data_IF_136956102982
#
_entry.id   IF_136956102982
#
_cell.length_a   1.000
_cell.length_b   1.000
_cell.length_c   1.000
_cell.angle_alpha   90.00
_cell.angle_beta   90.00
_cell.angle_gamma   90.00
#
_symmetry.space_group_name_H-M   'P 1'
#
loop_
_entity.id
_entity.type
_entity.pdbx_description
1 polymer ?
#
# COMPACT_ATOMS: atom_id res chain seq x y z
N UNK A 1 -2.26 27.98 7.64
CA UNK A 1 -2.27 27.27 6.92
C UNK A 1 -0.66 26.42 7.02
N UNK A 2 -0.90 25.51 7.48
CA UNK A 2 0.86 25.19 7.66
C UNK A 2 1.54 24.47 6.18
N UNK A 3 2.61 25.28 6.16
CA UNK A 3 3.41 25.07 4.74
C UNK A 3 3.36 23.80 4.35
N UNK A 4 3.56 23.67 3.01
CA UNK A 4 3.94 21.62 2.87
C UNK A 4 4.94 21.56 3.65
N UNK A 5 5.50 20.09 3.60
CA UNK A 5 7.00 19.73 4.42
C UNK A 5 8.10 19.96 3.38
N UNK A 6 7.78 20.29 2.18
CA UNK A 6 8.81 20.58 1.48
C UNK A 6 8.98 21.92 1.02
N UNK A 7 8.12 23.12 1.66
CA UNK A 7 8.15 24.68 2.12
C UNK A 7 9.44 24.63 2.99
N UNK A 8 8.87 23.96 4.57
CA UNK A 8 9.66 23.80 5.79
C UNK A 8 11.35 23.36 5.39
N UNK A 9 11.16 22.67 4.50
CA UNK A 9 12.63 21.90 3.89
C UNK A 9 13.45 23.24 3.65
N UNK A 10 12.88 23.77 2.61
CA UNK A 10 13.72 25.12 1.66
C UNK A 10 13.66 25.77 2.36
N UNK A 11 13.20 26.41 3.45
CA UNK A 11 12.98 27.58 4.04
C UNK A 11 13.81 27.31 5.44
N UNK A 12 14.25 26.24 6.02
CA UNK A 12 15.53 25.80 6.77
C UNK A 12 16.89 25.84 6.25
N UNK A 13 16.67 25.45 4.39
CA UNK A 13 17.95 25.02 3.98
C UNK A 13 18.35 26.63 3.63
N UNK A 14 17.45 27.36 3.22
CA UNK A 14 17.83 29.16 3.26
C UNK A 14 18.55 29.70 4.29
N UNK A 15 18.65 28.98 5.63
CA UNK A 15 19.09 30.23 6.64
C UNK A 15 20.48 29.66 6.37
N UNK A 16 21.04 28.65 5.58
CA UNK A 16 22.43 28.16 5.59
C UNK A 16 23.10 28.58 3.98
N UNK A 17 22.23 29.22 3.23
CA UNK A 17 22.49 28.83 1.49
C UNK A 17 21.97 30.31 0.89
N UNK A 18 22.97 31.01 1.29
CA UNK A 18 22.09 32.46 0.68
C UNK A 18 21.55 32.31 -0.96
N UNK A 19 21.99 31.43 -1.94
CA UNK A 19 22.22 31.44 -2.90
C UNK A 19 19.82 31.03 -2.57
N UNK A 20 19.95 29.82 -2.03
CA UNK A 20 18.35 29.29 -2.10
C UNK A 20 17.49 30.53 -1.17
N UNK A 21 17.96 31.63 -0.52
CA UNK A 21 17.53 32.37 0.07
C UNK A 21 17.21 33.44 -1.15
N UNK A 22 17.66 33.69 -1.76
CA UNK A 22 17.74 34.47 -2.91
C UNK A 22 16.56 34.20 -3.84
N UNK A 23 16.75 32.61 -3.85
CA UNK A 23 15.80 32.11 -5.03
C UNK A 23 14.26 32.16 -4.74
N UNK A 24 14.33 31.54 -3.33
CA UNK A 24 12.79 31.64 -2.62
C UNK A 24 12.02 32.88 -2.66
N UNK A 25 13.11 34.25 -2.36
CA UNK A 25 12.25 35.43 -2.24
C UNK A 25 11.91 36.10 -3.76
N UNK A 26 12.28 35.55 -4.95
CA UNK A 26 11.48 35.74 -5.95
C UNK A 26 9.71 35.13 -6.02
N UNK A 27 9.26 36.31 -6.35
CA UNK A 27 7.72 36.23 -6.95
C UNK A 27 7.55 34.81 -7.58
N UNK A 28 8.00 34.95 -8.26
CA UNK A 28 7.82 33.68 -9.27
C UNK A 28 8.07 32.33 -8.85
N UNK A 29 9.39 32.06 -7.79
CA UNK A 29 9.59 30.57 -7.17
C UNK A 29 8.28 30.71 -6.48
N UNK A 30 7.82 31.58 -5.34
CA UNK A 30 6.96 31.93 -4.57
C UNK A 30 5.33 31.14 -4.92
N UNK A 31 4.86 31.63 -6.66
CA UNK A 31 4.23 30.82 -7.61
C UNK A 31 4.36 30.05 -7.94
N UNK A 32 5.76 29.05 -8.27
CA UNK A 32 5.51 27.93 -8.41
C UNK A 32 5.39 26.89 -7.06
N UNK A 33 5.95 27.39 -5.97
CA UNK A 33 5.84 26.74 -4.69
C UNK A 33 4.69 26.75 -4.07
N UNK A 34 3.24 27.57 -3.84
CA UNK A 34 2.25 27.82 -4.73
C UNK A 34 1.64 26.93 -5.60
N UNK A 35 1.78 26.90 -6.50
CA UNK A 35 1.32 25.76 -7.13
C UNK A 35 1.51 24.03 -6.61
N UNK A 36 3.24 23.74 -6.75
CA UNK A 36 3.24 22.50 -5.54
C UNK A 36 2.42 22.13 -4.88
N UNK A 37 2.23 23.49 -3.99
CA UNK A 37 1.60 23.07 -2.79
C UNK A 37 -0.05 22.47 -2.68
N UNK A 38 -0.33 23.65 -3.73
CA UNK A 38 -1.81 23.04 -4.00
C UNK A 38 -2.15 21.72 -4.92
N UNK A 39 -0.74 21.20 -6.02
CA UNK A 39 -1.13 19.81 -6.57
C UNK A 39 -0.73 18.94 -5.48
N UNK A 40 0.03 18.87 -5.00
CA UNK A 40 0.10 17.64 -3.61
C UNK A 40 -0.79 18.10 -2.92
N UNK A 41 -1.09 18.32 -2.17
CA UNK A 41 -2.48 18.33 -1.64
C UNK A 41 -3.51 18.23 -2.25
N UNK A 42 -4.07 18.07 -3.45
CA UNK A 42 -4.97 17.84 -4.17
C UNK A 42 -4.50 16.41 -4.64
N UNK A 43 -3.41 15.99 -4.82
CA UNK A 43 -3.19 14.27 -4.99
C UNK A 43 -3.41 13.93 -3.71
N UNK A 44 -3.05 14.23 -2.07
CA UNK A 44 -3.02 13.63 -0.92
C UNK A 44 -4.71 13.28 -0.61
N UNK A 45 -5.17 14.41 -0.91
CA UNK A 45 -6.57 13.91 -1.19
C UNK A 45 -7.60 13.31 -1.33
N UNK A 46 -7.54 12.46 -2.97
CA UNK A 46 -7.39 11.61 -4.08
C UNK A 46 -7.27 10.32 -3.50
N UNK A 47 -5.59 10.52 -2.73
CA UNK A 47 -5.33 9.21 -2.65
C UNK A 47 -5.80 8.70 -1.66
N UNK A 48 -6.27 9.19 -0.29
CA UNK A 48 -7.13 9.38 0.68
C UNK A 48 -8.43 8.61 0.50
N UNK A 49 -9.17 9.23 -0.59
CA UNK A 49 -10.40 8.78 -0.69
C UNK A 49 -10.38 7.56 -1.37
N UNK A 50 -9.35 7.07 -2.63
CA UNK A 50 -9.31 5.54 -3.08
C UNK A 50 -8.65 4.74 -2.05
N UNK A 51 -7.75 5.65 -1.47
CA UNK A 51 -6.89 4.19 -0.12
C UNK A 51 -8.36 3.91 0.96
N UNK A 52 -9.34 5.12 1.30
CA UNK A 52 -10.46 4.45 2.26
C UNK A 52 -11.72 3.79 1.37
N UNK A 53 -11.93 3.75 0.49
CA UNK A 53 -13.30 3.06 -0.54
C UNK A 53 -12.30 1.57 -0.75
N UNK A 54 -10.72 1.40 -1.16
CA UNK A 54 -10.79 0.40 -1.73
C UNK A 54 -9.80 -0.35 -0.32
N UNK A 55 -9.75 0.06 0.73
CA UNK A 55 -9.28 -0.68 2.43
C UNK A 55 -11.27 -1.15 2.65
N UNK A 56 -12.10 -0.50 2.60
CA UNK A 56 -13.40 -0.45 2.75
C UNK A 56 -13.94 -1.81 1.76
N UNK A 57 -13.96 -1.46 0.52
CA UNK A 57 -14.66 -2.69 -0.27
C UNK A 57 -13.55 -4.13 -0.19
N UNK A 58 -12.33 -3.99 0.27
CA UNK A 58 -11.40 -5.31 0.91
C UNK A 58 -12.08 -5.87 2.39
N UNK A 59 -12.16 -5.14 2.83
CA UNK A 59 -12.59 -5.43 4.35
C UNK A 59 -14.17 -6.09 4.27
N UNK A 60 -14.42 -5.74 3.50
CA UNK A 60 -16.60 -5.91 2.93
C UNK A 60 -16.34 -7.39 2.54
N UNK A 61 -15.59 -7.61 1.46
CA UNK A 61 -15.09 -9.03 1.09
C UNK A 61 -14.95 -9.62 1.97
N UNK A 62 -13.95 -9.42 2.63
CA UNK A 62 -13.83 -10.82 3.63
C UNK A 62 -14.47 -10.94 4.90
N UNK A 63 -15.33 -10.36 5.06
CA UNK A 63 -16.13 -10.56 6.60
C UNK A 63 -17.32 -11.33 5.34
N UNK A 64 -17.92 -10.66 4.80
CA UNK A 64 -18.68 -11.68 3.85
C UNK A 64 -18.03 -13.28 3.54
N UNK A 65 -16.86 -13.14 3.45
CA UNK A 65 -16.57 -14.93 2.30
C UNK A 65 -16.53 -15.34 4.21
N UNK A 66 -15.57 -14.93 5.12
CA UNK A 66 -15.87 -15.63 6.27
C UNK A 66 -16.81 -15.67 6.51
N UNK A 67 -18.54 -15.17 6.89
CA UNK A 67 -19.66 -15.73 7.55
C UNK A 67 -19.97 -16.74 6.19
N UNK A 68 -19.96 -16.55 4.87
CA UNK A 68 -20.05 -17.74 4.08
C UNK A 68 -19.38 -18.80 4.16
N UNK A 69 -18.34 -19.00 4.96
CA UNK A 69 -17.46 -19.92 5.48
C UNK A 69 -18.30 -20.82 6.40
N UNK A 70 -18.28 -20.15 7.02
CA UNK A 70 -19.13 -20.29 8.61
C UNK A 70 -20.10 -21.56 8.50
N UNK A 71 -20.96 -20.42 7.31
CA UNK A 71 -22.46 -21.53 6.69
C UNK A 71 -21.84 -22.44 6.01
N UNK A 72 -20.71 -22.94 5.09
CA UNK A 72 -20.79 -23.72 4.70
C UNK A 72 -20.05 -24.92 5.71
N UNK A 73 -19.71 -24.67 6.64
CA UNK A 73 -19.21 -25.18 7.82
C UNK A 73 -20.23 -26.02 8.32
N UNK A 74 -21.13 -25.67 8.41
CA UNK A 74 -22.68 -26.08 9.24
C UNK A 74 -23.05 -25.44 10.31
N UNK A 75 -22.10 -24.59 10.72
CA UNK A 75 -22.33 -23.84 12.04
C UNK A 75 -23.74 -23.24 12.16
N UNK A 76 -24.48 -23.22 13.49
CA UNK A 76 -25.58 -22.81 13.81
C UNK A 76 -25.83 -21.44 13.94
N UNK A 77 -25.46 -20.70 13.05
CA UNK A 77 -25.71 -19.18 12.84
C UNK A 77 -26.81 -18.91 13.02
N UNK A 78 -27.27 -17.43 13.86
CA UNK A 78 -28.86 -17.00 13.70
C UNK A 78 -28.47 -16.36 12.72
N UNK A 79 -30.22 -16.51 11.89
CA UNK A 79 -30.62 -16.23 10.81
C UNK A 79 -30.37 -14.67 10.70
N UNK A 80 -30.71 -13.96 11.46
CA UNK A 80 -30.36 -12.22 11.09
C UNK A 80 -28.63 -12.36 10.47
N UNK A 81 -27.89 -13.12 10.56
CA UNK A 81 -26.42 -12.68 9.93
C UNK A 81 -26.36 -13.17 8.77
N UNK A 82 -27.24 -13.64 7.87
CA UNK A 82 -27.93 -13.92 6.49
C UNK A 82 -27.82 -12.31 5.70
N UNK A 83 -29.17 -11.42 7.02
CA UNK A 83 -29.61 -10.41 6.43
C UNK A 83 -27.80 -9.02 6.61
N UNK A 84 -26.84 -9.09 7.56
CA UNK A 84 -25.73 -8.43 7.94
C UNK A 84 -25.40 -8.86 6.79
N UNK A 85 -25.04 -10.10 6.13
CA UNK A 85 -24.32 -10.74 5.19
C UNK A 85 -24.75 -10.09 4.08
N UNK A 86 -25.91 -10.05 3.21
CA UNK A 86 -26.22 -9.25 2.65
C UNK A 86 -26.14 -8.07 2.66
N UNK A 87 -26.05 -7.07 3.59
CA UNK A 87 -25.69 -5.53 3.62
C UNK A 87 -24.13 -5.51 3.31
N UNK A 88 -23.43 -6.14 3.72
CA UNK A 88 -21.94 -5.98 3.51
C UNK A 88 -21.76 -6.16 2.39
N UNK A 89 -22.40 -7.10 1.67
CA UNK A 89 -22.06 -7.67 0.24
C UNK A 89 -22.45 -6.40 -0.43
N UNK A 90 -23.47 -5.81 -0.16
CA UNK A 90 -24.31 -4.69 -1.08
C UNK A 90 -23.35 -3.49 -0.71
N UNK A 91 -22.77 -3.30 0.56
CA UNK A 91 -22.17 -1.98 1.00
C UNK A 91 -20.78 -2.54 -0.23
N UNK A 92 -20.17 -3.59 -0.46
CA UNK A 92 -19.11 -3.95 -1.37
C UNK A 92 -18.90 -3.46 -2.46
N UNK A 93 -20.06 -4.02 -2.96
CA UNK A 93 -20.78 -3.84 -4.57
C UNK A 93 -21.01 -2.64 -4.70
N UNK A 94 -21.45 -1.31 -3.77
CA UNK A 94 -21.38 -0.39 -3.89
C UNK A 94 -19.99 0.25 -3.58
N UNK A 95 -19.07 0.36 -3.13
CA UNK A 95 -17.42 0.52 -3.28
C UNK A 95 -17.25 0.49 -4.43
N UNK A 96 -17.32 -0.60 -4.86
CA UNK A 96 -16.29 -1.54 -6.22
C UNK A 96 -16.92 -0.41 -7.34
N UNK A 97 -18.39 -0.08 -7.33
CA UNK A 97 -19.35 0.68 -8.91
C UNK A 97 -18.49 2.07 -8.53
N UNK A 98 -18.89 2.42 -7.31
CA UNK A 98 -18.15 4.04 -6.92
C UNK A 98 -17.03 4.48 -7.62
N UNK A 99 -15.88 3.29 -6.94
CA UNK A 99 -14.12 3.58 -7.50
C UNK A 99 -14.35 3.48 -8.66
N UNK A 100 -15.18 2.80 -9.49
CA UNK A 100 -15.01 2.50 -11.21
C UNK A 100 -15.59 3.84 -11.42
N UNK A 101 -16.77 4.40 -11.02
CA UNK A 101 -17.60 4.59 -11.89
C UNK A 101 -16.82 6.48 -11.79
N UNK A 102 -16.44 6.60 -10.42
CA UNK A 102 -15.47 7.67 -10.35
C UNK A 102 -14.08 8.02 -10.76
N UNK A 103 -13.56 6.62 -11.55
CA UNK A 103 -12.55 6.93 -11.68
C UNK A 103 -11.28 7.40 -10.71
N UNK A 104 -11.44 6.61 -9.69
CA UNK A 104 -10.80 7.16 -8.29
C UNK A 104 -9.19 7.27 -8.19
N UNK A 105 -8.94 6.08 -8.26
CA UNK A 105 -7.39 5.81 -9.09
C UNK A 105 -6.97 6.49 -9.99
N UNK A 106 -7.36 6.52 -11.56
CA UNK A 106 -7.36 7.62 -12.59
C UNK A 106 -6.93 8.85 -12.15
N UNK A 107 -7.83 9.43 -11.40
CA UNK A 107 -7.96 11.01 -11.03
C UNK A 107 -6.51 10.76 -9.96
N UNK A 108 -6.82 10.07 -8.96
CA UNK A 108 -5.26 10.38 -7.95
C UNK A 108 -3.88 10.01 -8.91
N UNK A 109 -3.58 9.29 -9.93
CA UNK A 109 -2.61 8.97 -10.69
C UNK A 109 -2.33 10.40 -11.36
N UNK A 110 -3.07 11.13 -12.15
CA UNK A 110 -3.27 11.97 -12.54
C UNK A 110 -2.41 12.92 -11.54
N UNK A 111 -3.40 13.07 -11.02
CA UNK A 111 -3.29 14.21 -9.24
C UNK A 111 -1.50 14.28 -9.31
N UNK A 112 -1.01 13.31 -8.56
CA UNK A 112 0.20 12.76 -8.55
C UNK A 112 1.41 13.25 -9.52
N UNK A 113 0.89 12.94 -11.13
CA UNK A 113 1.92 13.14 -12.27
C UNK A 113 1.67 14.96 -12.16
N UNK A 114 0.60 15.50 -12.04
CA UNK A 114 0.57 17.01 -11.64
C UNK A 114 1.45 17.70 -10.44
N UNK A 115 1.74 17.07 -9.64
CA UNK A 115 2.01 17.18 -8.64
C UNK A 115 3.87 17.36 -8.83
N UNK A 116 4.26 16.04 -9.68
CA UNK A 116 5.41 15.86 -9.81
C UNK A 116 6.38 16.97 -10.47
N UNK A 117 5.60 16.96 -11.76
CA UNK A 117 5.45 18.20 -12.49
C UNK A 117 5.93 19.61 -11.84
N UNK A 118 5.38 19.99 -11.20
CA UNK A 118 5.35 21.46 -10.37
C UNK A 118 6.07 21.22 -9.98
N UNK A 119 6.40 19.92 -9.29
CA UNK A 119 8.10 20.16 -8.17
C UNK A 119 8.90 19.83 -9.22
N UNK A 120 8.67 19.18 -10.26
CA UNK A 120 10.48 19.55 -11.15
C UNK A 120 10.32 20.59 -11.51
N UNK A 121 9.45 21.32 -12.11
CA UNK A 121 9.08 23.12 -12.30
C UNK A 121 9.65 23.79 -11.49
N UNK A 122 9.91 23.72 -10.14
CA UNK A 122 10.48 24.48 -9.07
C UNK A 122 11.81 24.07 -8.72
N UNK A 123 12.36 22.84 -9.25
CA UNK A 123 13.63 22.59 -9.11
C UNK A 123 14.61 23.01 -10.23
N UNK A 124 13.58 22.52 -11.45
CA UNK A 124 14.65 23.45 -12.55
C UNK A 124 14.30 24.93 -12.64
N UNK A 125 13.32 25.64 -11.81
CA UNK A 125 13.58 26.90 -11.83
C UNK A 125 15.23 27.32 -10.87
N UNK A 126 15.23 26.76 -9.65
CA UNK A 126 16.75 26.85 -8.72
C UNK A 126 17.95 26.64 -9.96
N UNK A 127 17.69 25.81 -10.49
CA UNK A 127 19.26 25.18 -11.68
C UNK A 127 19.29 26.46 -12.98
N UNK A 128 18.19 27.04 -13.31
CA UNK A 128 18.02 28.50 -14.26
C UNK A 128 18.01 29.42 -13.35
N UNK A 129 18.01 29.81 -12.30
CA UNK A 129 18.03 30.85 -11.57
C UNK A 129 19.11 31.70 -12.05
N UNK A 130 19.00 33.18 -12.27
CA UNK A 130 20.09 33.87 -12.85
C UNK A 130 21.03 34.34 -11.60
N UNK A 131 22.09 34.44 -11.98
CA UNK A 131 22.74 34.59 -10.71
C UNK A 131 23.05 36.14 -10.08
N UNK A 132 23.35 36.38 -8.87
CA UNK A 132 22.89 37.70 -8.57
C UNK A 132 24.05 38.74 -9.69
N UNK A 133 23.87 40.00 -9.69
CA UNK A 133 24.69 40.78 -10.77
C UNK A 133 26.40 41.01 -9.75
N UNK A 134 27.43 40.33 -10.21
CA UNK A 134 28.43 40.41 -10.06
C UNK A 134 28.93 39.63 -9.70
N UNK A 135 28.10 38.22 -9.36
CA UNK A 135 28.27 36.98 -8.84
C UNK A 135 28.94 36.00 -10.40
N UNK A 136 28.97 36.81 -11.28
CA UNK A 136 29.09 36.02 -12.47
C UNK A 136 30.36 34.64 -12.50
N UNK A 137 30.77 33.55 -12.72
CA UNK A 137 31.79 32.87 -13.02
C UNK A 137 31.55 31.46 -12.64
N UNK A 138 32.51 30.69 -12.83
CA UNK A 138 32.33 29.25 -12.11
C UNK A 138 32.00 29.01 -10.78
N UNK A 139 32.85 30.11 -9.61
CA UNK A 139 32.34 29.63 -8.40
C UNK A 139 30.87 30.01 -8.22
N UNK A 140 30.39 30.90 -8.54
CA UNK A 140 28.70 31.20 -8.28
C UNK A 140 28.12 30.31 -9.04
N UNK A 141 27.83 29.24 -10.08
CA UNK A 141 27.85 28.16 -10.55
C UNK A 141 27.87 27.12 -9.72
N UNK A 142 28.96 26.96 -9.36
CA UNK A 142 29.36 25.86 -8.09
C UNK A 142 28.55 25.92 -7.07
N UNK A 143 28.49 27.01 -6.60
CA UNK A 143 27.29 27.32 -5.19
C UNK A 143 25.84 26.92 -5.61
N UNK A 144 25.60 27.47 -6.82
CA UNK A 144 24.11 27.43 -7.34
C UNK A 144 24.05 25.59 -7.42
N UNK A 145 25.09 24.78 -8.01
CA UNK A 145 25.12 23.35 -7.90
C UNK A 145 24.92 22.56 -7.08
N UNK A 146 25.75 23.46 -5.87
CA UNK A 146 25.95 22.69 -4.45
C UNK A 146 24.56 22.90 -3.74
N UNK A 147 23.98 24.27 -3.81
CA UNK A 147 23.05 24.44 -3.31
C UNK A 147 21.87 23.52 -3.40
N UNK A 148 21.62 23.03 -4.61
CA UNK A 148 20.77 22.07 -5.87
C UNK A 148 21.00 20.90 -5.19
N UNK A 149 22.60 20.05 -4.85
CA UNK A 149 22.46 19.18 -4.20
C UNK A 149 22.46 18.96 -2.75
N UNK A 150 22.77 19.90 -2.27
CA UNK A 150 21.91 19.85 -0.52
C UNK A 150 20.74 20.04 -0.50
N UNK A 151 20.00 21.04 -0.83
CA UNK A 151 18.83 21.18 -0.65
C UNK A 151 17.44 19.87 -1.13
N UNK A 152 18.00 19.37 -2.82
CA UNK A 152 17.22 18.47 -3.54
C UNK A 152 17.49 16.89 -2.98
N UNK A 153 18.65 16.61 -3.19
CA UNK A 153 19.25 15.36 -2.90
C UNK A 153 19.06 14.80 -1.26
N UNK A 154 19.51 16.01 -0.59
CA UNK A 154 19.75 15.30 0.67
C UNK A 154 17.82 15.36 1.10
N UNK A 155 17.36 16.16 0.82
CA UNK A 155 15.54 16.26 1.04
C UNK A 155 15.12 14.82 0.40
N UNK A 156 15.65 14.29 -0.69
CA UNK A 156 14.90 13.37 -1.49
C UNK A 156 15.21 12.17 -1.06
N UNK A 157 16.93 12.09 -0.22
CA UNK A 157 17.57 10.62 0.39
C UNK A 157 16.24 10.87 1.59
N UNK A 158 16.66 11.72 2.19
CA UNK A 158 15.88 12.18 3.59
C UNK A 158 14.34 11.05 3.80
N UNK A 159 13.69 11.92 3.01
CA UNK A 159 12.37 11.55 2.55
C UNK A 159 12.46 9.93 1.97
N UNK A 160 12.67 9.61 0.97
CA UNK A 160 13.04 8.11 0.78
C UNK A 160 13.14 7.28 2.13
N UNK A 161 14.34 7.66 2.82
CA UNK A 161 14.48 6.74 3.92
C UNK A 161 13.07 6.68 4.67
N UNK A 162 12.99 7.53 4.98
CA UNK A 162 11.80 7.58 6.14
C UNK A 162 10.44 6.93 5.63
N UNK A 163 9.70 7.00 4.15
CA UNK A 163 9.30 6.62 3.60
C UNK A 163 8.96 4.98 3.39
N UNK A 164 10.44 4.47 3.59
CA UNK A 164 10.86 3.15 3.17
C UNK A 164 10.50 2.55 4.65
N UNK A 165 11.01 3.21 6.08
CA UNK A 165 10.62 2.87 6.87
C UNK A 165 9.34 2.47 7.17
N UNK A 166 8.37 3.55 6.64
CA UNK A 166 6.87 3.60 7.28
C UNK A 166 6.34 2.59 6.31
N UNK A 167 6.94 2.22 5.55
CA UNK A 167 5.85 0.87 4.24
C UNK A 167 6.31 -0.14 4.65
N UNK A 168 7.55 -0.19 5.02
CA UNK A 168 8.43 -1.72 5.84
C UNK A 168 7.39 -2.02 7.13
N UNK A 169 7.06 -0.97 8.04
CA UNK A 169 6.50 -1.01 9.44
C UNK A 169 5.14 -1.73 8.99
N UNK A 170 4.28 -0.93 7.76
CA UNK A 170 3.05 -1.12 7.20
C UNK A 170 3.07 -2.69 6.94
N UNK A 171 4.43 -2.83 6.09
CA UNK A 171 4.34 -4.11 5.37
C UNK A 171 4.07 -5.36 6.44
N UNK A 172 4.95 -5.28 7.63
CA UNK A 172 4.90 -6.03 8.66
C UNK A 172 3.23 -6.13 9.64
N UNK A 173 2.64 -5.19 9.81
CA UNK A 173 1.18 -5.37 10.28
C UNK A 173 0.65 -6.57 9.64
N UNK A 174 0.86 -6.72 8.37
CA UNK A 174 0.07 -8.13 7.47
C UNK A 174 0.46 -9.09 7.55
N UNK A 175 1.73 -9.37 8.15
CA UNK A 175 2.10 -10.39 8.68
C UNK A 175 1.82 -11.71 8.90
N UNK A 176 1.48 -11.57 10.13
CA UNK A 176 0.35 -12.27 11.27
C UNK A 176 -0.94 -13.06 10.35
N UNK A 177 -1.38 -12.28 9.62
CA UNK A 177 -2.71 -12.38 8.81
C UNK A 177 -2.12 -13.41 7.59
N UNK A 178 -1.27 -13.33 6.84
CA UNK A 178 -0.15 -14.36 5.77
C UNK A 178 -0.21 -15.36 6.74
N UNK A 179 0.47 -15.58 7.97
CA UNK A 179 0.78 -16.60 8.43
C UNK A 179 -0.16 -17.67 8.93
N UNK A 180 -1.75 -16.98 9.52
CA UNK A 180 -2.90 -17.10 9.50
C UNK A 180 -3.14 -17.85 8.42
N UNK A 181 -3.22 -17.19 7.33
CA UNK A 181 -3.99 -17.67 5.69
C UNK A 181 -3.09 -19.23 5.59
N UNK A 182 -1.70 -18.80 5.70
CA UNK A 182 -0.79 -20.57 5.09
C UNK A 182 -1.13 -21.25 6.30
N UNK A 183 -1.91 -21.50 7.85
CA UNK A 183 -1.94 -22.00 8.72
C UNK A 183 -3.41 -22.54 8.67
N UNK A 184 -4.15 -22.27 7.71
CA UNK A 184 -5.59 -22.87 7.09
C UNK A 184 -5.75 -23.29 6.29
N UNK A 185 -4.74 -22.97 4.94
CA UNK A 185 -4.42 -23.41 3.77
C UNK A 185 -3.94 -25.22 4.32
N UNK A 186 -3.04 -25.15 5.33
CA UNK A 186 -2.46 -26.44 5.59
C UNK A 186 -3.46 -27.53 6.44
N UNK A 187 -3.96 -26.49 7.34
CA UNK A 187 -5.43 -27.42 7.89
C UNK A 187 -6.63 -27.84 6.68
N UNK A 188 -6.61 -26.73 5.61
CA UNK A 188 -7.41 -27.18 4.58
C UNK A 188 -7.26 -28.85 3.57
N UNK A 189 -5.98 -28.60 3.46
CA UNK A 189 -5.01 -29.91 2.99
C UNK A 189 -5.28 -31.11 3.77
N UNK A 190 -4.91 -30.87 5.40
CA UNK A 190 -4.90 -32.04 6.05
C UNK A 190 -6.23 -32.42 5.94
N UNK A 191 -7.28 -31.72 6.32
CA UNK A 191 -9.17 -32.27 5.98
C UNK A 191 -9.15 -32.31 4.49
N UNK A 192 -8.45 -32.14 3.90
CA UNK A 192 -8.67 -32.64 2.50
C UNK A 192 -8.01 -34.40 1.93
N UNK A 193 -7.23 -34.36 2.34
CA UNK A 193 -6.31 -35.84 2.40
C UNK A 193 -7.11 -36.79 3.47
N UNK A 194 -7.87 -36.43 4.44
CA UNK A 194 -8.74 -36.80 4.90
C UNK A 194 -10.23 -37.27 4.58
N UNK A 195 -10.67 -36.47 4.01
CA UNK A 195 -11.95 -36.85 3.05
C UNK A 195 -11.59 -37.50 1.74
N UNK A 196 -10.50 -37.20 1.14
CA UNK A 196 -10.00 -38.46 0.31
C UNK A 196 -9.88 -39.62 0.51
N UNK A 197 -9.18 -39.82 1.46
CA UNK A 197 -8.79 -41.06 2.07
C UNK A 197 -10.11 -41.68 2.42
N UNK A 198 -11.32 -41.28 3.27
CA UNK A 198 -12.14 -41.70 3.38
C UNK A 198 -13.48 -41.66 2.51
N UNK A 199 -13.30 -41.08 1.30
CA UNK A 199 -14.32 -41.43 0.16
C UNK A 199 -13.35 -42.78 -0.73
N UNK A 200 -12.11 -42.48 -0.85
CA UNK A 200 -11.33 -43.82 -1.70
C UNK A 200 -11.89 -44.99 -1.09
N UNK A 201 -11.69 -45.66 0.64
CA UNK A 201 -12.22 -46.60 1.25
C UNK A 201 -13.85 -46.70 0.74
N UNK A 202 -14.43 -45.98 1.12
CA UNK A 202 -15.98 -46.58 0.40
C UNK A 202 -16.32 -46.41 -0.80
N UNK A 203 -15.57 -46.02 -1.66
CA UNK A 203 -15.84 -46.79 -3.06
C UNK A 203 -14.71 -48.09 -3.10
N UNK A 204 -14.25 -48.81 -2.08
CA UNK A 204 -13.61 -50.01 -2.17
C UNK A 204 -11.98 -49.45 -3.12
N UNK A 205 -11.56 -48.52 -3.34
CA UNK A 205 -10.33 -48.49 -3.34
C UNK A 205 -9.17 -48.36 -2.80
N UNK A 206 -9.25 -48.65 -1.97
CA UNK A 206 -8.24 -48.91 -0.56
C UNK A 206 -9.22 -49.87 0.32
N UNK A 207 -8.48 -50.83 0.88
CA UNK A 207 -8.56 -51.75 1.78
C UNK A 207 -9.29 -51.06 3.37
N UNK A 208 -10.09 -51.65 3.91
CA UNK A 208 -9.95 -51.19 5.63
C UNK A 208 -8.77 -51.61 6.37
N UNK A 209 -8.49 -50.15 6.78
CA UNK A 209 -7.53 -50.46 7.83
C UNK A 209 -7.85 -49.50 8.67
N UNK A 210 -6.82 -50.12 9.98
CA UNK A 210 -7.11 -49.41 11.46
C UNK A 210 -7.49 -48.13 11.59
N UNK A 211 -6.43 -47.06 10.80
CA UNK A 211 -6.13 -45.63 9.97
C UNK A 211 -7.38 -45.32 9.78
N UNK A 212 -8.28 -46.33 9.07
CA UNK A 212 -9.50 -45.73 7.90
C UNK A 212 -10.47 -45.89 8.95
N UNK A 213 -10.67 -46.87 10.17
CA UNK A 213 -11.62 -46.62 10.99
C UNK A 213 -11.13 -45.81 12.11
N UNK A 214 -10.04 -45.74 12.94
CA UNK A 214 -10.01 -44.55 13.74
C UNK A 214 -10.08 -43.12 13.32
N UNK A 215 -9.89 -42.91 11.38
CA UNK A 215 -10.36 -41.80 11.27
C UNK A 215 -11.25 -41.63 10.94
N UNK A 216 -12.63 -42.56 10.84
CA UNK A 216 -14.27 -42.52 11.13
C UNK A 216 -14.73 -42.52 12.55
N UNK A 217 -14.09 -42.86 13.36
CA UNK A 217 -13.88 -42.38 14.98
C UNK A 217 -14.37 -40.93 15.73
N UNK A 218 -13.20 -39.97 14.50
CA UNK A 218 -13.50 -38.61 15.09
C UNK A 218 -14.58 -38.14 14.77
N UNK A 219 -15.00 -37.75 16.10
CA UNK A 219 -16.25 -36.51 16.01
C UNK A 219 -16.63 -35.75 15.07
N UNK A 220 -16.18 -35.66 13.21
CA UNK A 220 -16.38 -34.89 12.32
C UNK A 220 -17.53 -35.07 11.56
N UNK A 221 -18.66 -34.36 11.83
CA UNK A 221 -20.21 -34.39 11.24
C UNK A 221 -19.41 -33.72 9.98
N UNK A 222 -19.81 -34.53 8.95
CA UNK A 222 -19.40 -33.89 7.36
C UNK A 222 -18.01 -33.59 6.86
N UNK A 223 -17.48 -34.21 7.09
CA UNK A 223 -15.96 -33.36 6.77
C UNK A 223 -15.16 -32.82 5.69
N UNK A 224 -16.56 -33.32 4.72
CA UNK A 224 -16.43 -32.17 3.74
C UNK A 224 -17.07 -30.85 3.51
N UNK A 225 -18.03 -30.29 4.54
CA UNK A 225 -18.48 -29.20 4.72
C UNK A 225 -16.76 -28.12 5.63
N UNK A 226 -16.42 -29.12 6.01
CA UNK A 226 -15.36 -28.51 6.78
C UNK A 226 -13.82 -28.25 5.54
N UNK A 227 -13.63 -29.11 4.92
CA UNK A 227 -12.67 -28.92 3.81
C UNK A 227 -13.17 -27.70 2.89
N UNK A 228 -14.69 -27.59 2.75
CA UNK A 228 -14.80 -26.65 1.65
C UNK A 228 -14.89 -25.21 2.74
N UNK A 229 -15.00 -24.78 3.87
CA UNK A 229 -15.17 -24.01 4.67
C UNK A 229 -13.59 -22.96 5.22
N UNK A 230 -13.25 -24.35 5.34
CA UNK A 230 -11.76 -24.19 5.53
C UNK A 230 -11.17 -23.81 4.39
N UNK A 231 -11.54 -24.31 3.29
CA UNK A 231 -10.80 -23.45 2.04
C UNK A 231 -10.86 -22.54 1.21
N UNK A 232 -12.50 -21.62 1.66
CA UNK A 232 -12.82 -20.41 1.75
C UNK A 232 -12.18 -19.66 2.73
N UNK A 233 -12.22 -19.84 3.92
CA UNK A 233 -11.50 -18.98 5.25
C UNK A 233 -9.94 -18.59 4.36
N UNK A 234 -9.43 -19.65 4.36
CA UNK A 234 -7.70 -19.89 3.81
C UNK A 234 -7.83 -18.61 2.57
N UNK A 235 -8.82 -18.57 1.56
CA UNK A 235 -8.55 -17.79 0.55
C UNK A 235 -9.20 -17.04 0.75
N UNK A 236 -10.55 -16.13 1.81
CA UNK A 236 -10.33 -15.09 2.26
C UNK A 236 -9.15 -14.12 2.73
N UNK A 237 -8.25 -15.11 3.34
CA UNK A 237 -6.97 -14.38 4.38
C UNK A 237 -6.04 -14.08 3.40
N UNK A 238 -5.83 -14.70 2.60
CA UNK A 238 -4.96 -14.46 1.31
C UNK A 238 -5.38 -13.72 0.49
N UNK A 239 -6.73 -13.61 0.02
CA UNK A 239 -6.74 -12.73 -0.65
C UNK A 239 -6.89 -11.15 -0.20
N UNK A 240 -7.48 -10.63 1.01
CA UNK A 240 -7.18 -10.26 2.00
C UNK A 240 -5.86 -9.35 2.11
N UNK A 241 -4.82 -10.31 2.35
CA UNK A 241 -3.69 -9.88 2.36
C UNK A 241 -2.88 -9.42 1.31
N UNK A 242 -3.14 -10.05 0.31
CA UNK A 242 -2.58 -10.06 -1.38
C UNK A 242 -3.25 -8.46 -1.32
N UNK A 243 -4.80 -7.89 -1.25
CA UNK A 243 -5.53 -6.69 -2.01
C UNK A 243 -4.88 -5.79 -0.37
N UNK A 244 -4.87 -6.18 0.50
CA UNK A 244 -3.91 -4.88 1.02
C UNK A 244 -2.49 -4.54 0.88
N UNK A 245 -1.85 -5.52 0.62
CA UNK A 245 -0.72 -4.98 0.06
C UNK A 245 -0.72 -4.44 -0.98
N UNK A 246 -1.02 -5.21 -1.78
CA UNK A 246 -1.57 -4.16 -3.48
C UNK A 246 -2.12 -2.62 -3.09
N UNK A 247 -2.89 -2.50 -2.29
CA UNK A 247 -3.79 -1.16 -1.98
C UNK A 247 -2.65 -0.02 -1.19
N UNK A 248 -1.78 -0.77 -0.38
CA UNK A 248 -0.67 0.00 0.45
C UNK A 248 0.58 0.18 -1.06
N UNK A 249 0.89 -1.21 -1.48
CA UNK A 249 2.01 -1.04 -2.26
C UNK A 249 3.53 -1.48 -1.18
N UNK A 250 3.12 -1.86 0.08
CA UNK A 250 3.97 -1.43 0.78
C UNK A 250 5.23 -2.16 1.25
N UNK A 251 5.63 -3.39 0.84
CA UNK A 251 6.93 -3.93 0.46
C UNK A 251 7.23 -3.68 -0.92
N UNK A 252 6.74 -3.47 -1.87
CA UNK A 252 7.34 -2.75 -3.19
C UNK A 252 8.02 -1.83 -2.69
N UNK A 253 7.35 -0.56 -2.52
CA UNK A 253 7.35 0.90 -2.00
C UNK A 253 8.66 0.99 -0.94
N UNK A 254 8.80 0.13 -0.05
CA UNK A 254 9.30 0.37 1.13
C UNK A 254 10.96 -0.56 0.40
N UNK A 255 10.66 -1.41 -0.73
CA UNK A 255 12.48 -2.01 -1.50
C UNK A 255 12.84 -0.92 -2.25
N UNK A 256 11.56 0.19 -3.05
CA UNK A 256 11.85 0.62 -4.21
C UNK A 256 12.95 2.09 -3.54
N UNK A 257 12.26 2.32 -2.81
CA UNK A 257 13.00 3.87 -1.76
C UNK A 257 14.02 3.76 -0.90
N UNK A 258 14.21 2.74 -0.76
CA UNK A 258 15.71 2.09 0.26
C UNK A 258 16.71 1.74 -0.76
N UNK A 259 16.11 2.11 -2.03
CA UNK A 259 16.80 1.41 -3.28
C UNK A 259 17.21 2.86 -3.91
N UNK A 260 16.43 3.57 -4.24
CA UNK A 260 16.22 5.16 -3.99
C UNK A 260 17.08 5.86 -3.61
N UNK A 261 16.86 5.69 -2.23
CA UNK A 261 17.91 6.72 -1.01
C UNK A 261 19.59 6.37 -0.81
N UNK A 262 19.62 4.61 -1.23
CA UNK A 262 21.02 4.31 -1.41
C UNK A 262 21.54 5.73 -2.72
N UNK A 263 21.32 5.06 -3.97
CA UNK A 263 21.36 5.77 -5.08
C UNK A 263 22.19 7.27 -5.23
N UNK A 264 20.82 7.78 -4.32
CA UNK A 264 21.09 9.67 -4.00
C UNK A 264 22.21 9.20 -3.31
N UNK A 265 22.54 8.58 -2.28
CA UNK A 265 23.61 8.62 -1.60
C UNK A 265 25.16 8.04 -2.07
N UNK A 266 24.93 7.52 -2.89
CA UNK A 266 26.58 7.21 -3.62
C UNK A 266 26.92 8.40 -4.85
N UNK A 267 25.80 8.75 -5.49
CA UNK A 267 25.56 10.23 -6.21
C UNK A 267 25.89 11.16 -5.80
N UNK A 268 25.92 11.26 -4.28
CA UNK A 268 26.38 12.67 -3.54
C UNK A 268 27.81 12.31 -2.68
N UNK A 269 28.13 11.41 -2.89
CA UNK A 269 29.63 11.21 -2.35
C UNK A 269 30.41 10.56 -3.51
N UNK A 270 30.25 10.83 -4.61
CA UNK A 270 31.02 10.17 -6.14
C UNK A 270 31.34 12.01 -6.73
N UNK A 271 30.70 13.05 -6.54
CA UNK A 271 31.10 14.36 -6.71
C UNK A 271 31.94 15.02 -5.61
#
# INVERSE_FOLDING_TARGET
MAGSYQRQELEAYAVDAPVVAGWLARAETAALLDAFDRADARALKRQGRYRKAAKGATVCTTIATVIAALFLMGLPLPPWISVIQLAIVLGWVSAVLWISGHRLLDRWMRARALAEEARAGLFNSLVRAELPPGAAGEPALAAQLEAFVACHLASQRGYYKRRSADHAKAAGSVAPLKVLGYTIIFASIVVSIFVGLLTAADLGWIGRSGLIDGLRSLPVSEPHRWQLGLGALASASLSFSAAWTLINQDDRNAARYALTAEKIATATTAG
#
